data_IF_903568016553
#
_entry.id   IF_903568016553
#
_cell.length_a   1.000
_cell.length_b   1.000
_cell.length_c   1.000
_cell.angle_alpha   90.00
_cell.angle_beta   90.00
_cell.angle_gamma   90.00
#
_symmetry.space_group_name_H-M   'P 1'
#
loop_
_entity.id
_entity.type
_entity.pdbx_description
1 polymer ?
#
# COMPACT_ATOMS: atom_id res chain seq x y z
N UNK A 1 -15.01 -0.10 10.96
CA UNK A 1 -14.49 1.65 11.43
C UNK A 1 -13.22 1.37 11.62
N UNK A 2 -12.54 2.19 10.58
CA UNK A 2 -10.94 2.34 10.44
C UNK A 2 -10.26 2.79 11.50
N UNK A 3 -9.87 2.18 12.37
CA UNK A 3 -8.79 2.71 13.69
C UNK A 3 -7.70 3.84 13.25
N UNK A 4 -8.68 4.98 12.86
CA UNK A 4 -7.41 6.08 12.76
C UNK A 4 -6.45 6.29 12.84
N UNK A 5 -6.43 6.08 13.96
CA UNK A 5 -4.79 6.23 14.94
C UNK A 5 -3.81 5.05 15.16
N UNK A 6 -4.20 4.27 15.13
CA UNK A 6 -3.46 2.41 14.87
C UNK A 6 -2.67 2.82 13.85
N UNK A 7 -1.07 2.25 13.90
CA UNK A 7 -0.18 2.37 12.89
C UNK A 7 -0.32 0.98 12.08
N UNK A 8 -0.23 1.26 11.05
CA UNK A 8 -1.02 0.08 9.71
C UNK A 8 1.00 -0.49 9.23
N UNK A 9 0.52 -1.75 8.84
CA UNK A 9 2.00 -2.44 8.58
C UNK A 9 1.22 -2.90 7.20
N UNK A 10 1.70 -3.35 6.33
CA UNK A 10 1.76 -4.53 5.19
C UNK A 10 2.47 -5.45 5.35
N UNK A 11 1.41 -7.02 5.42
CA UNK A 11 1.69 -7.61 5.90
C UNK A 11 2.83 -8.30 4.94
N UNK A 12 3.52 -9.13 5.74
CA UNK A 12 4.58 -9.58 4.80
C UNK A 12 4.63 -10.47 3.77
N UNK A 13 3.64 -11.03 3.57
CA UNK A 13 3.03 -12.12 2.63
C UNK A 13 3.28 -11.07 1.34
N UNK A 14 2.90 -9.80 0.84
CA UNK A 14 2.55 -9.09 -0.28
C UNK A 14 3.36 -7.93 -0.03
N UNK A 15 3.99 -7.77 -1.28
CA UNK A 15 4.94 -6.88 -2.22
C UNK A 15 4.59 -5.78 -2.88
N UNK A 16 4.46 -4.92 -2.47
CA UNK A 16 4.19 -3.48 -3.02
C UNK A 16 5.24 -3.50 -4.55
N UNK A 17 4.88 -3.11 -5.66
CA UNK A 17 5.68 -3.05 -7.01
C UNK A 17 5.49 -1.77 -7.84
N UNK A 18 5.60 -1.37 -8.58
CA UNK A 18 5.82 -0.05 -9.37
C UNK A 18 6.56 -1.12 -10.59
N UNK A 19 5.82 -1.45 -11.67
CA UNK A 19 6.08 -2.52 -12.64
C UNK A 19 7.64 -1.62 -13.95
N UNK A 20 6.43 -0.15 -14.37
CA UNK A 20 6.63 0.71 -15.08
C UNK A 20 5.99 2.47 -14.38
N UNK A 21 7.23 3.03 -15.03
CA UNK A 21 7.41 4.12 -13.84
C UNK A 21 6.23 5.24 -15.01
N UNK A 22 6.69 4.96 -16.67
CA UNK A 22 6.09 5.77 -17.37
C UNK A 22 4.35 5.50 -17.47
N UNK A 23 3.92 4.17 -17.28
CA UNK A 23 2.94 3.60 -17.52
C UNK A 23 1.84 3.72 -16.52
N UNK A 24 2.20 4.14 -15.47
CA UNK A 24 1.49 4.49 -14.38
C UNK A 24 1.25 2.67 -13.57
N UNK A 25 2.33 1.66 -13.90
CA UNK A 25 1.70 0.69 -13.54
C UNK A 25 1.64 -0.11 -12.02
N UNK A 26 0.89 0.26 -11.06
CA UNK A 26 1.40 -0.01 -9.88
C UNK A 26 0.70 -1.48 -9.58
N UNK A 27 1.10 -1.81 -8.75
CA UNK A 27 0.70 -3.90 -8.39
C UNK A 27 1.00 -3.67 -6.98
N UNK A 28 0.35 -4.53 -6.24
CA UNK A 28 0.55 -5.70 -5.15
C UNK A 28 0.49 -7.49 -5.38
N UNK A 29 1.55 -7.91 -4.84
CA UNK A 29 0.95 -9.39 -5.07
C UNK A 29 1.55 -10.04 -3.89
N UNK A 30 0.56 -10.93 -3.69
CA UNK A 30 0.38 -12.16 -2.49
C UNK A 30 0.99 -12.94 -2.74
N UNK A 31 2.85 -13.22 -2.11
CA UNK A 31 4.06 -14.42 -2.36
C UNK A 31 3.27 -15.62 -1.82
N UNK A 32 2.33 -15.58 -1.08
CA UNK A 32 2.07 -16.97 -0.20
C UNK A 32 0.37 -17.79 -1.02
N UNK A 33 -0.06 -17.11 -1.98
CA UNK A 33 -0.86 -17.64 -2.80
C UNK A 33 -0.63 -17.49 -4.32
N UNK A 34 -0.20 -16.16 -4.62
CA UNK A 34 -0.25 -16.41 -5.99
C UNK A 34 -0.90 -14.32 -6.34
N UNK A 35 -1.55 -14.50 -5.26
CA UNK A 35 -2.59 -13.41 -5.96
C UNK A 35 -1.70 -11.93 -6.38
N UNK A 36 -2.76 -11.10 -7.10
CA UNK A 36 -2.02 -9.89 -7.73
C UNK A 36 -3.14 -9.10 -7.72
N UNK A 37 -3.08 -7.96 -7.95
CA UNK A 37 -4.30 -6.90 -7.64
C UNK A 37 -3.64 -5.42 -7.89
N UNK A 38 -4.20 -4.90 -9.22
CA UNK A 38 -4.18 -3.79 -9.87
C UNK A 38 -4.37 -2.88 -9.45
N UNK A 39 -3.52 -2.19 -8.85
CA UNK A 39 -3.86 -0.85 -7.86
C UNK A 39 -3.99 0.54 -8.74
N UNK A 40 -4.44 1.39 -8.61
CA UNK A 40 -4.25 2.98 -9.05
C UNK A 40 -2.76 3.71 -8.22
N UNK A 41 -2.47 4.52 -8.77
CA UNK A 41 -2.22 5.48 -8.13
C UNK A 41 -1.48 5.73 -6.53
N UNK A 42 -2.81 6.55 -6.35
CA UNK A 42 -3.39 6.75 -4.86
C UNK A 42 -3.40 5.83 -3.50
N UNK A 43 -4.17 4.49 -4.23
CA UNK A 43 -4.14 3.33 -3.37
C UNK A 43 -2.52 2.95 -3.49
N UNK A 44 -1.88 2.60 -4.44
CA UNK A 44 -0.43 2.61 -4.24
C UNK A 44 0.60 3.24 -3.21
N UNK A 45 0.44 4.96 -3.06
CA UNK A 45 1.42 5.39 -2.15
C UNK A 45 0.74 5.51 -0.67
N UNK A 46 -0.73 5.51 -0.93
CA UNK A 46 -1.01 4.98 0.43
C UNK A 46 -0.24 3.41 1.20
N UNK A 47 -0.77 2.47 0.61
CA UNK A 47 -0.05 1.28 1.00
C UNK A 47 1.73 1.46 0.60
N UNK A 48 2.08 2.24 0.49
CA UNK A 48 3.89 2.76 0.22
C UNK A 48 3.95 3.30 1.97
N UNK A 49 3.20 3.70 2.21
CA UNK A 49 3.05 4.43 3.47
C UNK A 49 2.91 3.95 4.99
N UNK A 50 2.40 2.14 4.56
CA UNK A 50 1.77 1.17 5.47
C UNK A 50 3.21 0.79 6.30
N UNK A 51 4.42 1.50 7.15
CA UNK A 51 5.82 0.94 7.43
C UNK A 51 4.98 0.81 9.15
N UNK A 52 4.53 0.26 9.60
CA UNK A 52 4.06 0.33 11.10
C UNK A 52 4.37 1.46 11.55
N UNK A 53 4.66 3.13 10.71
CA UNK A 53 5.35 4.11 11.76
C UNK A 53 4.06 5.24 11.81
N UNK A 54 3.12 5.16 10.96
CA UNK A 54 1.80 6.26 10.47
C UNK A 54 0.32 5.37 10.60
N UNK A 55 -0.05 5.92 11.23
CA UNK A 55 -1.58 5.97 11.00
C UNK A 55 -2.11 6.42 9.73
N UNK A 56 -3.38 5.62 9.75
CA UNK A 56 -4.25 6.48 8.40
C UNK A 56 -4.60 7.95 8.50
N UNK A 57 -5.06 8.30 9.95
CA UNK A 57 -5.00 9.34 9.66
C UNK A 57 -3.66 10.73 9.98
N UNK A 58 -2.61 10.12 10.33
CA UNK A 58 -1.42 10.72 9.45
C UNK A 58 -0.92 10.49 8.17
N UNK A 59 -1.26 9.70 7.69
CA UNK A 59 -1.18 9.26 6.26
C UNK A 59 -2.08 10.20 5.10
N UNK A 60 -3.31 10.45 5.93
CA UNK A 60 -3.95 11.23 4.81
C UNK A 60 -3.69 12.64 5.00
N UNK A 61 -2.98 13.36 5.74
CA UNK A 61 -2.42 14.42 6.03
C UNK A 61 -1.44 14.85 4.85
N UNK A 62 -0.97 13.82 4.23
CA UNK A 62 0.01 14.05 3.87
C UNK A 62 0.09 13.94 2.23
N UNK A 63 -1.21 13.79 1.77
CA UNK A 63 -2.08 13.25 0.68
C UNK A 63 -2.38 14.66 -0.43
#
# INVERSE_FOLDING_TARGET
>A
MLEVDKALQLKEEFILYKLKIDEGMFWLFNIENGDSFKLNETSYYILSMFNGKRSIGEIQKCI
#
